data_IF_760195317762
#
_entry.id   IF_760195317762
#
_cell.length_a   1.000
_cell.length_b   1.000
_cell.length_c   1.000
_cell.angle_alpha   90.00
_cell.angle_beta   90.00
_cell.angle_gamma   90.00
#
_symmetry.space_group_name_H-M   'P 1'
#
loop_
_entity.id
_entity.type
_entity.pdbx_description
1 polymer ?
#
# COMPACT_ATOMS: atom_id res chain seq x y z
N UNK A 1 -10.46 -24.36 1.42
CA UNK A 1 -11.60 -25.33 1.43
C UNK A 1 -11.61 -25.38 2.77
N UNK A 2 -10.88 -25.96 3.87
CA UNK A 2 -11.48 -26.30 5.75
C UNK A 2 -11.77 -24.57 6.00
N UNK A 3 -11.16 -23.73 5.68
CA UNK A 3 -11.38 -22.13 6.57
C UNK A 3 -13.13 -21.81 5.74
N UNK A 4 -13.05 -21.83 4.72
CA UNK A 4 -14.97 -21.56 4.52
C UNK A 4 -15.82 -22.62 4.58
N UNK A 5 -15.34 -23.72 4.58
CA UNK A 5 -16.12 -24.72 5.12
C UNK A 5 -16.92 -24.25 6.98
N UNK A 6 -15.69 -24.26 7.66
CA UNK A 6 -15.76 -23.45 8.63
C UNK A 6 -16.63 -22.03 9.12
N UNK A 7 -16.10 -21.03 8.28
CA UNK A 7 -17.31 -20.21 8.19
C UNK A 7 -18.45 -20.50 7.95
N UNK A 8 -18.66 -20.82 6.82
CA UNK A 8 -20.48 -21.47 6.50
C UNK A 8 -21.03 -22.32 7.64
N UNK A 9 -20.00 -22.98 8.42
CA UNK A 9 -21.46 -23.53 9.84
C UNK A 9 -20.87 -22.40 11.07
N UNK A 10 -20.37 -21.75 10.88
CA UNK A 10 -20.59 -20.96 11.60
C UNK A 10 -21.39 -19.92 11.64
N UNK A 11 -21.94 -19.36 10.41
CA UNK A 11 -22.42 -18.47 9.85
C UNK A 11 -24.19 -19.55 9.86
N UNK A 12 -24.34 -20.33 9.67
CA UNK A 12 -25.67 -21.06 9.72
C UNK A 12 -25.92 -21.11 11.18
N UNK A 13 -25.01 -21.44 12.59
CA UNK A 13 -25.09 -21.38 13.61
C UNK A 13 -25.83 -20.19 13.93
N UNK A 14 -25.14 -18.78 13.56
CA UNK A 14 -24.95 -17.34 13.73
C UNK A 14 -26.64 -17.09 12.87
N UNK A 15 -26.84 -17.53 11.92
CA UNK A 15 -27.84 -16.57 11.45
C UNK A 15 -29.04 -17.23 11.50
N UNK A 16 -29.34 -17.80 12.06
CA UNK A 16 -30.43 -19.48 12.62
C UNK A 16 -30.83 -18.14 13.78
N UNK A 17 -29.99 -17.30 14.41
CA UNK A 17 -30.34 -16.53 15.49
C UNK A 17 -30.95 -15.44 15.33
N UNK A 18 -29.73 -14.34 14.39
CA UNK A 18 -29.92 -13.32 13.95
C UNK A 18 -29.94 -13.03 13.18
N UNK A 19 -31.02 -12.12 12.37
CA UNK A 19 -31.30 -11.41 11.19
C UNK A 19 -29.79 -10.15 10.52
N UNK A 20 -29.46 -10.53 9.62
CA UNK A 20 -28.67 -9.63 9.23
C UNK A 20 -29.09 -8.85 7.74
N UNK A 21 -28.94 -7.63 7.30
CA UNK A 21 -29.17 -7.22 6.31
C UNK A 21 -28.21 -7.44 5.25
N UNK A 22 -26.98 -7.67 5.31
CA UNK A 22 -25.94 -7.66 4.73
C UNK A 22 -25.18 -8.36 4.90
N UNK A 23 -23.91 -9.13 3.58
CA UNK A 23 -22.85 -9.89 3.71
C UNK A 23 -22.07 -8.62 3.01
N UNK A 24 -20.61 -8.42 3.72
CA UNK A 24 -19.72 -7.66 3.25
C UNK A 24 -18.83 -9.13 3.47
N UNK A 25 -17.91 -8.94 2.20
CA UNK A 25 -16.55 -10.32 1.44
C UNK A 25 -15.81 -9.48 1.33
N UNK A 26 -14.29 -9.83 1.50
CA UNK A 26 -13.17 -9.11 0.99
C UNK A 26 -12.39 -10.25 0.71
N UNK A 27 -12.10 -10.24 -0.91
CA UNK A 27 -11.17 -10.45 -1.15
C UNK A 27 -11.54 -12.42 -1.64
N UNK A 28 -10.91 -12.68 -2.46
CA UNK A 28 -11.12 -14.54 -2.95
C UNK A 28 -11.13 -15.15 -2.21
N UNK A 29 -10.78 -15.55 -1.28
CA UNK A 29 -10.58 -16.15 0.17
C UNK A 29 -11.32 -17.14 0.65
N UNK A 30 -12.64 -16.01 0.65
CA UNK A 30 -13.94 -16.07 1.71
C UNK A 30 -14.75 -16.42 0.55
N UNK A 31 -14.59 -16.43 -0.58
CA UNK A 31 -15.62 -16.63 -2.18
C UNK A 31 -16.70 -17.88 -1.81
N UNK A 32 -16.23 -18.92 -1.37
CA UNK A 32 -17.13 -20.01 -1.33
C UNK A 32 -17.71 -19.95 -0.07
N UNK A 33 -17.56 -19.48 0.76
CA UNK A 33 -18.56 -19.31 2.40
C UNK A 33 -19.46 -17.80 1.93
N UNK A 34 -19.22 -16.75 1.27
CA UNK A 34 -19.37 -15.67 0.88
C UNK A 34 -20.68 -16.05 -0.10
N UNK A 35 -20.33 -16.95 -0.79
CA UNK A 35 -21.38 -16.87 -1.94
C UNK A 35 -22.49 -18.20 -1.52
N UNK A 36 -22.38 -19.23 -0.61
CA UNK A 36 -23.35 -20.37 -0.28
C UNK A 36 -23.97 -19.44 0.61
N UNK A 37 -23.36 -18.57 1.96
CA UNK A 37 -24.51 -17.89 2.47
C UNK A 37 -25.42 -17.07 1.80
N UNK A 38 -25.03 -16.49 1.08
CA UNK A 38 -26.09 -15.49 -0.08
C UNK A 38 -26.95 -16.67 -0.31
N UNK A 39 -26.75 -17.49 -0.84
CA UNK A 39 -27.47 -18.65 -1.55
C UNK A 39 -28.80 -19.04 -0.51
N UNK A 40 -27.84 -19.44 0.60
CA UNK A 40 -28.96 -20.25 1.33
C UNK A 40 -29.77 -19.37 2.20
N UNK A 41 -29.44 -18.32 2.61
CA UNK A 41 -30.07 -16.93 3.88
C UNK A 41 -30.87 -16.17 2.68
N UNK A 42 -30.41 -15.87 1.40
CA UNK A 42 -31.00 -14.78 0.45
C UNK A 42 -30.71 -13.49 0.94
N UNK A 43 -29.63 -13.21 1.74
CA UNK A 43 -28.76 -12.32 1.95
C UNK A 43 -28.12 -11.52 0.76
N UNK A 44 -28.29 -10.19 0.32
CA UNK A 44 -27.35 -9.27 -0.27
C UNK A 44 -25.90 -9.46 -0.13
N UNK A 45 -25.27 -9.45 -0.84
CA UNK A 45 -23.47 -9.59 -0.82
C UNK A 45 -22.81 -8.37 -1.50
N UNK A 46 -21.95 -7.68 -0.45
CA UNK A 46 -21.19 -7.02 -1.05
C UNK A 46 -19.92 -7.22 -1.06
N UNK A 47 -19.00 -6.76 -2.05
CA UNK A 47 -17.57 -7.14 -1.47
C UNK A 47 -16.26 -6.82 -1.92
N UNK A 48 -15.38 -5.93 -1.13
CA UNK A 48 -14.28 -5.27 -1.32
C UNK A 48 -13.02 -6.27 -2.23
N UNK A 49 -12.34 -6.02 -2.92
CA UNK A 49 -11.67 -6.26 -3.72
C UNK A 49 -10.43 -5.08 -3.64
N UNK A 50 -8.91 -5.62 -3.12
CA UNK A 50 -8.44 -4.77 -2.77
C UNK A 50 -7.05 -5.13 -3.42
N UNK A 51 -6.98 -5.93 -4.12
CA UNK A 51 -6.08 -6.60 -5.18
C UNK A 51 -6.64 -7.56 -6.23
N UNK A 52 -6.24 -7.64 -7.31
CA UNK A 52 -6.22 -9.09 -7.69
C UNK A 52 -4.75 -9.63 -8.31
N UNK A 53 -4.92 -10.39 -8.37
CA UNK A 53 -3.79 -11.86 -9.01
C UNK A 53 -3.60 -11.81 -10.53
N UNK A 54 -4.72 -10.83 -11.35
CA UNK A 54 -4.06 -10.55 -12.87
C UNK A 54 -3.15 -9.28 -11.95
N UNK A 55 -3.55 -8.70 -11.72
CA UNK A 55 -2.55 -7.16 -12.05
C UNK A 55 -1.58 -7.24 -10.49
N UNK A 56 -1.36 -8.00 -9.74
CA UNK A 56 -0.12 -8.11 -8.74
C UNK A 56 0.48 -9.07 -9.80
N UNK A 57 0.21 -9.90 -10.36
CA UNK A 57 1.13 -11.19 -11.16
C UNK A 57 1.50 -10.39 -12.99
N UNK A 58 0.60 -9.31 -13.38
CA UNK A 58 0.97 -9.30 -14.35
C UNK A 58 0.38 -9.45 -15.64
N UNK A 59 -0.44 -10.37 -15.69
CA UNK A 59 -1.34 -11.51 -16.26
C UNK A 59 -1.19 -12.47 -15.27
N UNK A 60 -1.98 -13.88 -16.00
CA UNK A 60 -2.21 -15.48 -15.29
C UNK A 60 -1.71 -16.33 -15.94
N UNK A 61 -0.46 -16.66 -14.95
CA UNK A 61 0.60 -17.91 -15.65
C UNK A 61 0.59 -19.11 -14.85
N UNK A 62 0.06 -19.21 -13.94
CA UNK A 62 0.08 -20.89 -14.08
C UNK A 62 -1.47 -21.39 -13.54
N UNK A 63 -1.55 -22.51 -13.02
CA UNK A 63 -2.11 -22.89 -12.61
C UNK A 63 -3.71 -22.43 -11.33
N UNK A 64 -2.51 -22.18 -10.26
CA UNK A 64 -2.58 -21.70 -8.93
C UNK A 64 -3.30 -20.01 -9.18
N UNK A 65 -2.92 -18.98 -9.94
CA UNK A 65 -3.05 -17.66 -10.49
C UNK A 65 -4.56 -17.96 -11.33
N UNK A 66 -4.83 -19.15 -11.99
CA UNK A 66 -6.11 -19.59 -12.74
C UNK A 66 -6.81 -19.93 -11.54
N UNK A 67 -6.70 -20.37 -10.70
CA UNK A 67 -7.80 -20.63 -9.26
C UNK A 67 -8.22 -19.59 -8.45
N UNK A 68 -7.15 -18.40 -8.56
CA UNK A 68 -7.44 -17.60 -7.22
C UNK A 68 -8.05 -16.51 -8.78
N UNK A 69 -7.73 -16.36 -9.80
CA UNK A 69 -8.64 -15.69 -10.46
C UNK A 69 -10.05 -15.94 -10.90
N UNK A 70 -10.13 -16.76 -11.19
CA UNK A 70 -11.63 -17.67 -11.41
C UNK A 70 -12.27 -17.43 -10.19
N UNK A 71 -11.95 -17.59 -8.58
CA UNK A 71 -12.34 -17.19 -7.37
C UNK A 71 -13.22 -15.33 -7.73
N UNK A 72 -12.14 -14.76 -7.73
CA UNK A 72 -12.60 -12.88 -8.08
C UNK A 72 -13.36 -12.70 -8.76
N UNK A 73 -13.56 -13.72 -9.79
CA UNK A 73 -14.47 -13.12 -11.07
C UNK A 73 -15.45 -13.76 -10.61
N UNK A 74 -16.16 -15.05 -9.77
CA UNK A 74 -17.27 -15.70 -9.24
C UNK A 74 -17.80 -14.87 -7.94
N UNK A 75 -16.77 -13.85 -7.35
CA UNK A 75 -17.05 -13.53 -6.18
C UNK A 75 -17.97 -12.02 -6.44
N UNK A 76 -16.90 -11.37 -7.45
CA UNK A 76 -17.67 -10.05 -7.99
C UNK A 76 -18.83 -10.42 -9.19
N UNK A 77 -18.87 -11.60 -9.73
CA UNK A 77 -20.28 -11.73 -10.14
C UNK A 77 -21.52 -11.96 -9.49
N UNK A 78 -21.41 -12.33 -8.28
CA UNK A 78 -22.23 -12.76 -7.34
C UNK A 78 -22.79 -11.54 -6.63
N UNK A 79 -21.98 -11.24 -6.13
CA UNK A 79 -22.10 -9.56 -5.42
C UNK A 79 -23.06 -8.85 -6.17
N UNK A 80 -24.02 -8.10 -6.04
CA UNK A 80 -24.53 -6.48 -5.76
C UNK A 80 -23.69 -5.54 -6.09
N UNK A 81 -22.88 -5.39 -5.37
CA UNK A 81 -21.85 -4.03 -5.45
C UNK A 81 -20.48 -4.83 -5.09
N UNK A 82 -19.67 -4.07 -6.20
CA UNK A 82 -18.21 -4.36 -5.53
C UNK A 82 -17.53 -2.53 -5.14
N UNK A 83 -16.63 -2.75 -4.32
CA UNK A 83 -16.04 -1.55 -3.41
C UNK A 83 -14.53 -2.09 -3.83
N UNK A 84 -13.53 -1.08 -4.36
CA UNK A 84 -12.21 -0.62 -5.05
C UNK A 84 -11.52 0.15 -4.06
N UNK A 85 -10.38 -0.03 -3.97
CA UNK A 85 -9.81 1.24 -3.45
C UNK A 85 -9.26 2.54 -4.60
N UNK A 86 -9.65 2.39 -5.67
CA UNK A 86 -8.85 3.64 -6.68
C UNK A 86 -9.64 3.42 -7.96
N UNK A 87 -9.75 4.57 -8.35
CA UNK A 87 -10.57 4.12 -10.20
C UNK A 87 -9.48 3.50 -10.89
N UNK A 88 -7.94 3.19 -10.37
CA UNK A 88 -7.37 2.31 -11.23
C UNK A 88 -7.73 1.01 -10.81
N UNK A 89 -8.28 0.94 -9.79
CA UNK A 89 -8.66 -0.68 -9.39
C UNK A 89 -10.18 -0.98 -9.95
N UNK A 90 -10.94 0.03 -10.30
CA UNK A 90 -12.30 -0.23 -11.06
C UNK A 90 -11.98 -0.40 -12.06
N UNK A 91 -10.96 0.37 -13.08
CA UNK A 91 -10.55 0.04 -14.41
C UNK A 91 -10.25 -1.41 -14.70
N UNK A 92 -9.32 -1.82 -13.66
CA UNK A 92 -8.66 -3.26 -13.38
C UNK A 92 -9.82 -4.23 -13.74
N UNK A 93 -10.88 -3.89 -12.19
CA UNK A 93 -11.82 -5.36 -12.40
C UNK A 93 -12.39 -5.24 -13.68
N UNK A 94 -12.68 -3.86 -14.32
CA UNK A 94 -13.58 -4.38 -15.41
C UNK A 94 -12.53 -5.17 -16.97
N UNK A 95 -11.72 -5.12 -16.75
CA UNK A 95 -10.53 -5.23 -18.13
C UNK A 95 -9.98 -7.25 -17.28
N UNK A 96 -9.98 -7.22 -16.35
CA UNK A 96 -9.56 -8.43 -15.57
C UNK A 96 -10.61 -9.35 -15.11
N UNK A 97 -11.41 -8.69 -14.26
CA UNK A 97 -12.78 -9.99 -14.10
C UNK A 97 -13.89 -9.26 -14.96
N UNK A 98 -14.17 -9.00 -15.63
CA UNK A 98 -15.03 -8.59 -16.86
C UNK A 98 -16.31 -7.97 -16.06
N UNK A 99 -16.19 -6.73 -14.60
CA UNK A 99 -17.02 -6.49 -13.97
C UNK A 99 -16.97 -5.23 -14.25
N UNK A 100 -18.78 -5.15 -14.61
CA UNK A 100 -19.71 -3.66 -15.02
C UNK A 100 -19.03 -2.15 -14.17
N UNK A 101 -18.50 -1.18 -14.70
CA UNK A 101 -17.92 -0.02 -13.83
C UNK A 101 -19.63 0.47 -13.04
N UNK A 102 -20.61 0.13 -13.19
CA UNK A 102 -21.77 0.60 -12.81
C UNK A 102 -22.11 -0.02 -11.60
N UNK A 103 -21.56 -1.24 -11.53
CA UNK A 103 -21.26 -2.29 -10.16
C UNK A 103 -20.26 -2.07 -9.31
N UNK A 104 -19.37 -1.20 -9.61
CA UNK A 104 -18.24 -0.76 -9.26
C UNK A 104 -17.93 0.87 -8.41
N UNK A 105 -18.18 0.36 -7.05
CA UNK A 105 -17.89 1.53 -6.03
C UNK A 105 -16.66 1.72 -5.52
N UNK A 106 -15.80 3.24 -5.76
CA UNK A 106 -14.61 3.13 -5.61
C UNK A 106 -14.71 4.18 -4.00
N UNK A 107 -14.09 3.34 -3.04
CA UNK A 107 -13.99 3.65 -1.62
C UNK A 107 -12.64 3.81 -1.13
N UNK A 108 -11.78 4.73 -1.18
CA UNK A 108 -10.56 5.15 -0.81
C UNK A 108 -9.72 4.14 0.64
N UNK A 109 -8.81 3.63 0.69
CA UNK A 109 -8.40 3.37 2.28
C UNK A 109 -7.86 4.42 3.31
N UNK A 110 -8.49 4.37 4.27
CA UNK A 110 -8.44 5.63 5.20
C UNK A 110 -6.89 5.23 6.17
N UNK A 111 -6.49 5.93 7.18
CA UNK A 111 -5.79 6.09 8.28
C UNK A 111 -6.16 6.64 8.96
N UNK A 112 -5.97 6.36 10.33
CA UNK A 112 -6.14 6.79 11.73
C UNK A 112 -4.96 7.62 12.15
N UNK A 113 -5.19 8.63 11.69
CA UNK A 113 -4.40 10.05 12.18
C UNK A 113 -4.07 10.11 13.35
N UNK A 114 -4.76 9.98 14.76
CA UNK A 114 -4.84 10.10 16.28
C UNK A 114 -4.06 8.95 16.40
N UNK A 115 -4.91 7.82 15.72
CA UNK A 115 -3.73 6.61 16.05
C UNK A 115 -1.89 6.86 16.13
N UNK A 116 -1.81 7.39 15.15
CA UNK A 116 -0.18 8.00 14.32
C UNK A 116 0.01 8.90 15.56
N UNK A 117 -0.67 9.66 15.79
CA UNK A 117 -0.46 11.08 17.05
C UNK A 117 0.09 10.53 18.14
N UNK A 118 -1.30 9.73 18.64
CA UNK A 118 -0.82 9.41 19.98
C UNK A 118 0.45 8.41 20.60
N UNK A 119 1.05 7.89 19.53
CA UNK A 119 2.26 6.49 19.63
C UNK A 119 3.40 7.51 19.42
N UNK A 120 3.76 9.11 18.68
CA UNK A 120 4.62 10.04 18.81
C UNK A 120 5.03 10.90 19.65
N UNK A 121 3.65 11.09 20.85
CA UNK A 121 3.46 12.33 21.42
C UNK A 121 4.41 11.40 22.79
N UNK A 122 4.09 9.94 23.07
CA UNK A 122 4.61 9.55 24.85
C UNK A 122 5.60 9.18 24.64
N UNK A 123 6.61 9.69 23.82
CA UNK A 123 8.40 9.09 24.12
C UNK A 123 9.10 10.24 23.98
N UNK A 124 9.64 11.17 24.66
CA UNK A 124 11.22 11.85 23.90
C UNK A 124 12.47 11.26 24.11
N UNK A 125 12.45 10.93 22.37
CA UNK A 125 13.37 9.95 22.24
C UNK A 125 14.82 10.60 21.86
N UNK A 126 16.12 10.02 22.51
CA UNK A 126 17.06 10.92 21.88
C UNK A 126 17.00 10.40 20.54
N UNK A 127 17.17 11.30 19.62
CA UNK A 127 17.16 11.21 18.03
C UNK A 127 18.46 11.51 17.33
N UNK A 128 19.52 11.44 18.03
CA UNK A 128 20.96 11.14 17.96
C UNK A 128 21.04 9.44 18.06
N UNK A 129 21.11 9.10 19.35
CA UNK A 129 21.31 7.80 19.43
C UNK A 129 20.39 6.89 18.33
N UNK A 130 19.17 7.26 18.35
CA UNK A 130 18.19 6.59 17.25
C UNK A 130 18.44 6.63 15.82
N UNK A 131 19.29 7.77 15.26
CA UNK A 131 19.71 7.85 13.96
C UNK A 131 20.66 7.09 14.00
N UNK A 132 21.80 6.90 14.76
CA UNK A 132 22.92 6.61 14.39
C UNK A 132 22.91 4.67 14.42
N UNK A 133 21.70 4.20 14.77
CA UNK A 133 21.60 3.09 14.38
C UNK A 133 20.82 2.23 13.12
N UNK A 134 20.91 3.66 12.47
CA UNK A 134 20.35 3.02 10.71
C UNK A 134 21.85 4.00 9.88
N UNK A 135 22.20 4.96 10.13
CA UNK A 135 22.84 6.05 9.48
C UNK A 135 24.14 6.97 10.34
N UNK A 136 25.05 7.43 9.66
CA UNK A 136 26.16 8.35 10.01
C UNK A 136 24.91 9.78 10.56
N UNK A 137 25.29 10.67 11.93
CA UNK A 137 24.82 11.84 11.77
C UNK A 137 24.76 12.70 10.62
N UNK A 138 25.58 12.80 9.70
CA UNK A 138 25.66 13.48 8.32
C UNK A 138 24.92 13.20 7.40
N UNK A 139 24.48 11.69 7.12
CA UNK A 139 23.90 11.00 6.02
C UNK A 139 22.15 11.28 6.43
N UNK A 140 21.80 11.56 5.23
CA UNK A 140 19.75 11.61 5.11
C UNK A 140 19.43 10.22 4.86
N UNK A 141 18.44 9.82 5.81
CA UNK A 141 17.91 8.43 5.17
C UNK A 141 17.01 8.33 4.50
N UNK A 142 17.25 7.77 3.28
CA UNK A 142 16.13 7.22 2.54
C UNK A 142 15.39 5.98 2.94
N UNK A 143 14.19 5.65 3.17
CA UNK A 143 13.74 4.21 3.19
C UNK A 143 12.51 3.78 2.15
N UNK A 144 12.37 2.79 2.34
CA UNK A 144 11.16 1.63 1.86
C UNK A 144 10.89 0.93 2.89
N UNK A 145 9.92 0.64 2.78
CA UNK A 145 9.10 -0.26 3.72
C UNK A 145 7.99 -1.35 3.09
N UNK A 146 7.85 -2.62 3.08
CA UNK A 146 6.94 -3.46 2.48
C UNK A 146 7.48 -4.37 2.06
N UNK A 147 6.82 -5.60 1.70
CA UNK A 147 6.97 -7.09 1.17
C UNK A 147 8.22 -6.67 0.02
N UNK A 148 9.39 -7.31 0.56
CA UNK A 148 10.44 -7.38 -0.46
C UNK A 148 9.50 -8.37 -1.76
N UNK A 149 9.16 -7.95 -2.74
CA UNK A 149 8.51 -8.81 -3.84
C UNK A 149 8.99 -8.18 -5.08
N UNK A 150 8.80 -8.69 -5.90
CA UNK A 150 9.57 -8.29 -7.74
C UNK A 150 8.63 -6.60 -7.87
N UNK A 151 6.66 -6.83 -7.96
CA UNK A 151 6.09 -5.49 -8.35
C UNK A 151 6.18 -4.59 -6.71
N UNK A 152 6.73 -4.74 -6.24
CA UNK A 152 7.54 -3.67 -5.26
C UNK A 152 8.64 -3.16 -6.00
N UNK A 153 9.30 -3.20 -7.01
CA UNK A 153 10.40 -2.03 -7.82
C UNK A 153 11.42 -1.96 -6.92
N UNK A 154 12.11 -2.57 -5.83
CA UNK A 154 12.98 -2.27 -5.12
C UNK A 154 14.41 -2.42 -6.16
N UNK A 155 14.13 -3.05 -6.90
CA UNK A 155 15.45 -3.14 -7.94
C UNK A 155 15.67 -2.19 -8.85
N UNK A 156 14.69 -1.29 -8.70
CA UNK A 156 14.61 -0.07 -9.74
C UNK A 156 15.12 1.14 -8.91
N UNK A 157 14.97 1.08 -7.24
CA UNK A 157 15.73 2.26 -6.43
C UNK A 157 17.25 1.91 -6.02
N UNK A 158 17.50 0.55 -5.95
CA UNK A 158 18.85 0.22 -6.15
C UNK A 158 19.55 0.53 -7.23
N UNK A 159 18.97 0.83 -8.62
CA UNK A 159 19.37 1.35 -9.97
C UNK A 159 19.37 3.31 -9.64
N UNK A 160 18.81 3.65 -8.80
CA UNK A 160 18.52 4.60 -8.80
C UNK A 160 19.78 5.11 -7.58
N UNK A 161 20.35 4.49 -6.84
CA UNK A 161 21.16 4.77 -5.54
C UNK A 161 22.51 5.43 -6.23
N UNK A 162 23.19 5.21 -6.70
CA UNK A 162 24.64 4.96 -7.35
C UNK A 162 24.10 7.11 -7.76
N UNK A 163 23.23 7.20 -8.17
CA UNK A 163 23.22 8.87 -9.19
C UNK A 163 22.58 9.71 -7.94
N UNK A 164 21.86 9.37 -6.77
CA UNK A 164 21.85 9.66 -5.57
C UNK A 164 22.63 10.21 -4.50
N UNK A 165 23.41 8.74 -4.32
CA UNK A 165 24.78 8.81 -3.85
C UNK A 165 25.91 9.66 -3.95
N UNK A 166 26.23 9.91 -5.66
CA UNK A 166 27.02 10.85 -5.87
C UNK A 166 26.46 12.20 -5.60
N UNK A 167 25.07 12.57 -6.12
CA UNK A 167 24.57 13.91 -5.84
C UNK A 167 24.90 14.26 -4.75
N UNK A 168 24.22 13.30 -3.47
CA UNK A 168 25.00 13.69 -2.04
C UNK A 168 25.83 14.18 -1.46
N UNK A 169 27.18 13.57 -2.34
CA UNK A 169 27.90 14.01 -1.57
C UNK A 169 28.67 12.87 -0.95
N UNK A 170 28.12 11.57 -1.28
CA UNK A 170 28.13 10.41 -0.31
C UNK A 170 27.54 10.18 1.15
N UNK A 171 26.81 11.30 1.53
CA UNK A 171 25.95 11.96 2.47
C UNK A 171 24.51 11.23 3.02
N UNK A 172 24.28 9.90 2.47
CA UNK A 172 23.06 9.73 2.29
C UNK A 172 23.20 8.07 2.33
N UNK A 173 21.79 7.22 2.83
CA UNK A 173 21.77 5.97 3.31
C UNK A 173 20.65 5.27 3.06
N UNK A 174 20.22 4.51 2.44
CA UNK A 174 19.19 3.52 2.27
C UNK A 174 18.98 2.87 3.56
N UNK A 175 17.57 2.28 3.63
CA UNK A 175 17.29 1.43 4.31
C UNK A 175 16.29 0.83 3.91
N UNK A 176 15.83 -0.46 3.61
CA UNK A 176 14.99 -1.41 3.52
C UNK A 176 14.39 -2.29 4.30
N UNK A 177 13.31 -2.01 4.64
CA UNK A 177 12.54 -2.70 5.64
C UNK A 177 11.50 -3.80 5.17
N UNK A 178 11.80 -4.91 5.90
CA UNK A 178 10.68 -6.16 5.17
C UNK A 178 10.87 -7.52 4.91
N UNK A 179 10.57 -8.19 5.13
CA UNK A 179 10.99 -9.46 4.09
C UNK A 179 10.75 -10.26 3.44
N UNK A 180 11.45 -10.52 2.26
CA UNK A 180 11.24 -11.72 1.58
C UNK A 180 11.94 -12.36 0.89
N UNK A 181 11.92 -13.76 0.44
CA UNK A 181 12.56 -14.84 0.51
C UNK A 181 13.82 -14.70 -0.29
N UNK A 182 14.05 -16.22 -1.57
CA UNK A 182 15.05 -15.62 -2.26
C UNK A 182 15.47 -14.16 -2.70
N UNK A 183 14.41 -13.41 -3.30
CA UNK A 183 14.30 -12.12 -3.88
C UNK A 183 15.11 -11.30 -2.92
N UNK A 184 15.22 -11.39 -1.69
CA UNK A 184 16.28 -10.32 -0.78
C UNK A 184 17.61 -10.27 -1.22
N UNK A 185 17.89 -12.02 -1.36
CA UNK A 185 19.30 -12.52 -1.46
C UNK A 185 20.00 -11.71 -2.70
N UNK A 186 18.94 -11.76 -4.07
CA UNK A 186 19.31 -11.30 -5.25
C UNK A 186 19.33 -9.87 -5.07
N UNK A 187 18.64 -9.00 -4.50
CA UNK A 187 18.85 -7.34 -3.98
C UNK A 187 19.62 -7.09 -3.12
N UNK A 188 20.22 -7.62 -2.59
CA UNK A 188 21.68 -7.40 -1.94
C UNK A 188 22.83 -7.87 -2.96
N UNK A 189 22.99 -9.04 -3.77
CA UNK A 189 24.16 -9.27 -4.75
C UNK A 189 23.51 -7.62 -5.96
N UNK A 190 22.63 -7.20 -5.85
CA UNK A 190 22.67 -6.34 -6.94
C UNK A 190 23.18 -5.17 -6.37
N UNK A 191 22.96 -4.54 -4.78
CA UNK A 191 23.62 -3.78 -4.21
C UNK A 191 25.19 -3.88 -4.43
N UNK A 192 25.50 -5.37 -4.03
CA UNK A 192 26.97 -5.51 -4.19
C UNK A 192 27.80 -4.80 -6.00
N UNK A 193 26.87 -5.43 -6.56
CA UNK A 193 27.02 -5.45 -8.02
C UNK A 193 27.62 -3.79 -8.17
N UNK A 194 26.29 -3.06 -7.79
CA UNK A 194 26.36 -1.96 -7.92
C UNK A 194 27.43 -1.22 -7.23
N UNK A 195 28.28 -1.64 -6.13
CA UNK A 195 29.03 -1.27 -5.59
C UNK A 195 28.43 -0.22 -4.76
N UNK A 196 27.24 -0.39 -3.52
CA UNK A 196 26.73 0.43 -3.27
C UNK A 196 26.02 -0.49 -1.59
N UNK A 197 26.90 -1.42 -1.55
CA UNK A 197 25.97 -2.21 -0.41
C UNK A 197 26.41 -1.48 0.43
N UNK A 198 27.23 -1.10 1.18
CA UNK A 198 28.06 0.21 1.83
C UNK A 198 27.38 1.13 2.52
N UNK A 199 26.17 1.50 1.55
CA UNK A 199 25.17 2.26 1.84
C UNK A 199 23.72 2.08 1.85
N UNK A 200 23.50 0.68 1.70
CA UNK A 200 21.66 -0.24 2.19
C UNK A 200 22.04 -1.06 3.24
N UNK A 201 20.96 -0.67 3.76
CA UNK A 201 20.85 -1.67 5.15
C UNK A 201 19.58 -2.26 5.02
N UNK A 202 19.26 -3.33 5.13
CA UNK A 202 18.17 -4.43 4.83
C UNK A 202 18.04 -4.96 6.65
N UNK A 203 17.00 -4.40 7.18
CA UNK A 203 16.29 -4.50 8.45
C UNK A 203 15.89 -6.00 8.74
N UNK A 204 15.41 -6.77 7.45
CA UNK A 204 14.29 -7.49 7.93
C UNK A 204 12.79 -6.55 8.11
N UNK A 205 11.98 -7.66 8.76
CA UNK A 205 10.62 -6.98 9.71
C UNK A 205 11.09 -6.35 10.73
N UNK A 206 10.45 -5.14 11.05
CA UNK A 206 10.54 -4.11 12.20
C UNK A 206 8.73 -4.39 12.28
N UNK A 207 8.91 -4.46 13.97
CA UNK A 207 7.43 -4.23 13.84
C UNK A 207 6.95 -2.50 14.28
N UNK A 208 5.29 -2.34 14.33
CA UNK A 208 4.96 -0.86 14.05
C UNK A 208 5.42 0.17 14.89
N UNK A 209 5.39 -0.36 16.22
CA UNK A 209 6.12 0.27 16.88
C UNK A 209 7.58 0.68 16.59
N UNK A 210 8.63 0.23 16.56
CA UNK A 210 10.11 0.31 15.87
C UNK A 210 9.77 0.84 14.73
N UNK A 211 8.94 0.63 13.97
CA UNK A 211 9.29 1.60 12.79
C UNK A 211 8.49 2.78 12.24
N UNK A 212 7.84 3.03 13.86
CA UNK A 212 6.86 4.51 13.95
C UNK A 212 8.44 5.22 15.07
N UNK A 213 9.16 4.51 15.51
CA UNK A 213 10.20 5.10 15.99
C UNK A 213 11.20 5.83 15.16
N UNK A 214 11.36 4.52 14.29
CA UNK A 214 12.53 4.84 12.59
C UNK A 214 12.20 6.07 11.87
N UNK A 215 10.95 6.34 11.53
CA UNK A 215 10.23 7.38 10.70
C UNK A 215 10.45 8.53 11.71
N UNK A 216 11.15 8.99 13.13
CA UNK A 216 11.41 9.72 13.53
C UNK A 216 12.50 10.68 12.91
N UNK A 217 13.39 10.09 12.16
CA UNK A 217 15.18 9.89 12.10
C UNK A 217 15.03 9.90 10.51
N UNK A 218 14.03 9.74 9.85
CA UNK A 218 13.83 9.39 8.12
C UNK A 218 13.70 10.42 7.45
N UNK A 219 14.51 11.22 6.24
CA UNK A 219 14.45 11.72 5.84
C UNK A 219 13.78 12.13 4.04
N UNK A 220 13.46 11.10 3.79
CA UNK A 220 12.55 10.64 2.40
C UNK A 220 12.00 9.01 2.29
N UNK A 221 10.88 9.34 2.55
CA UNK A 221 9.97 7.70 1.88
C UNK A 221 10.27 7.19 0.01
N UNK A 222 9.95 6.44 0.13
CA UNK A 222 10.47 6.10 -1.94
C UNK A 222 9.47 4.61 -2.04
N UNK A 223 8.53 4.66 -2.72
CA UNK A 223 7.70 3.74 -3.48
C UNK A 223 7.32 3.78 -4.40
N UNK A 224 8.66 2.81 -5.25
CA UNK A 224 9.31 2.50 -6.75
C UNK A 224 8.43 1.70 -7.04
N UNK A 225 7.00 1.11 -6.82
CA UNK A 225 5.74 0.13 -7.02
C UNK A 225 6.16 -0.13 -8.84
N UNK A 226 5.89 -0.84 -9.16
CA UNK A 226 5.30 -1.70 -10.33
C UNK A 226 3.37 -1.76 -10.54
N UNK A 227 3.30 -1.98 -9.55
CA UNK A 227 1.73 -2.86 -9.15
C UNK A 227 1.89 -2.23 -7.74
N UNK A 228 0.92 -1.25 -7.58
CA UNK A 228 -0.07 -0.44 -6.08
C UNK A 228 -1.24 -0.39 -6.58
N UNK A 229 -2.31 -1.03 -6.11
CA UNK A 229 -3.69 -0.71 -6.40
C UNK A 229 -4.35 0.17 -5.06
N UNK A 230 -3.33 0.90 -4.07
CA UNK A 230 -3.65 2.04 -3.67
C UNK A 230 -2.48 2.88 -2.98
N UNK A 231 -1.65 2.49 -1.96
CA UNK A 231 -0.59 3.20 -1.37
C UNK A 231 -0.59 3.62 -0.21
N UNK A 232 -1.52 2.80 0.40
CA UNK A 232 -1.18 2.66 2.22
C UNK A 232 -0.07 3.54 2.93
N UNK A 233 1.05 2.98 2.12
CA UNK A 233 2.28 3.27 2.45
C UNK A 233 2.68 4.96 2.43
N UNK A 234 1.91 5.22 1.19
CA UNK A 234 2.04 7.05 1.29
C UNK A 234 1.36 7.76 2.42
N UNK A 235 -0.03 7.21 2.54
CA UNK A 235 -0.66 7.77 3.81
C UNK A 235 0.08 7.75 5.51
N UNK A 236 0.36 6.50 5.46
CA UNK A 236 1.81 6.42 6.78
C UNK A 236 2.80 7.24 6.81
N UNK A 237 3.51 7.70 5.09
CA UNK A 237 4.42 8.52 5.41
C UNK A 237 3.72 10.13 5.06
N UNK A 238 2.54 10.45 4.37
CA UNK A 238 1.89 12.10 4.99
C UNK A 238 2.01 11.77 6.81
N UNK A 239 1.38 11.02 7.31
CA UNK A 239 0.98 10.82 8.83
C UNK A 239 2.03 10.75 9.55
N UNK A 240 3.34 10.20 8.86
CA UNK A 240 4.53 10.27 9.77
C UNK A 240 4.85 12.15 9.59
N UNK A 241 5.15 12.16 8.59
CA UNK A 241 5.34 14.01 8.34
C UNK A 241 6.61 13.68 7.50
N UNK A 242 6.70 12.94 6.67
CA UNK A 242 8.17 12.53 5.74
C UNK A 242 7.44 12.83 4.52
N UNK A 243 8.08 13.49 3.73
CA UNK A 243 8.41 13.66 2.19
C UNK A 243 8.49 12.24 1.66
N UNK A 244 7.66 12.51 0.42
CA UNK A 244 7.45 11.05 -0.44
C UNK A 244 7.58 11.12 -1.84
N UNK A 245 8.42 10.15 -2.52
CA UNK A 245 8.44 9.80 -3.61
C UNK A 245 8.02 8.70 -3.88
N UNK A 246 7.11 8.24 -4.88
CA UNK A 246 6.49 7.20 -5.89
C UNK A 246 6.50 7.18 -7.15
N UNK A 247 6.38 6.00 -7.94
CA UNK A 247 6.33 6.24 -9.32
C UNK A 247 4.45 5.83 -9.76
N UNK A 248 4.51 6.74 -10.98
CA UNK A 248 3.58 6.31 -11.37
C UNK A 248 2.37 5.13 -11.72
N UNK A 249 2.09 4.49 -11.08
CA UNK A 249 1.21 3.33 -11.14
C UNK A 249 0.28 3.33 -10.34
N UNK A 250 -0.65 2.05 -10.63
CA UNK A 250 -1.44 2.00 -10.23
C UNK A 250 -2.90 3.27 -9.34
N UNK A 251 -2.84 2.69 -8.26
CA UNK A 251 -3.63 3.96 -7.03
C UNK A 251 -2.66 5.16 -6.42
N UNK A 252 -1.23 4.57 -6.78
CA UNK A 252 -0.56 5.80 -6.34
C UNK A 252 -0.63 7.56 -6.82
N UNK A 253 -0.86 7.77 -8.08
CA UNK A 253 -1.05 9.04 -8.24
C UNK A 253 -2.63 9.82 -8.18
N UNK A 254 -3.03 8.74 -7.50
CA UNK A 254 -4.65 9.04 -7.00
C UNK A 254 -4.22 9.78 -5.51
N UNK A 255 -3.61 9.41 -5.03
CA UNK A 255 -2.92 9.71 -3.19
C UNK A 255 -2.08 10.86 -3.34
N UNK A 256 -1.38 10.80 -3.68
CA UNK A 256 0.11 11.32 -4.13
C UNK A 256 0.08 12.14 -5.43
N UNK A 257 -0.37 13.94 -5.36
CA UNK A 257 -0.12 14.40 -5.73
C UNK A 257 0.91 15.14 -6.49
N UNK A 258 1.58 15.14 -7.59
CA UNK A 258 2.85 15.48 -8.37
C UNK A 258 3.11 16.50 -7.44
N UNK A 259 4.15 16.86 -7.17
CA UNK A 259 4.73 18.67 -6.77
C UNK A 259 3.54 19.44 -6.02
N UNK A 260 2.46 18.40 -4.91
CA UNK A 260 1.82 18.61 -4.19
C UNK A 260 1.85 18.25 -3.29
N UNK A 261 1.66 16.97 -2.61
CA UNK A 261 1.73 16.44 -2.03
C UNK A 261 2.95 15.07 -1.75
N UNK A 262 3.88 14.92 -2.78
CA UNK A 262 4.95 14.32 -3.34
C UNK A 262 5.28 14.16 -4.13
N UNK A 263 6.45 13.54 -4.66
CA UNK A 263 6.99 13.60 -5.95
C UNK A 263 6.62 12.69 -6.91
N UNK A 264 5.87 12.10 -8.08
CA UNK A 264 5.40 10.89 -8.43
C UNK A 264 6.64 10.85 -9.77
N UNK A 265 7.04 9.97 -10.30
CA UNK A 265 8.43 9.11 -10.94
C UNK A 265 7.82 8.28 -12.00
N UNK A 266 8.51 8.91 -13.42
CA UNK A 266 7.76 7.39 -14.19
C UNK A 266 8.31 6.22 -13.32
N UNK A 267 6.98 5.38 -13.89
CA UNK A 267 7.38 3.72 -13.80
C UNK A 267 8.42 3.01 -14.67
N UNK A 268 9.20 1.94 -13.64
CA UNK A 268 9.87 1.57 -14.13
C UNK A 268 11.73 2.64 -14.52
N UNK A 269 11.76 3.75 -14.26
CA UNK A 269 12.59 4.70 -14.56
C UNK A 269 13.56 4.92 -13.22
N UNK A 270 15.13 4.25 -13.21
CA UNK A 270 16.22 4.75 -12.07
C UNK A 270 16.09 5.79 -12.22
N UNK A 271 16.66 6.74 -13.66
CA UNK A 271 16.55 8.32 -13.41
C UNK A 271 16.12 9.07 -13.02
N UNK A 272 14.55 8.90 -13.50
CA UNK A 272 13.58 9.81 -12.95
C UNK A 272 13.32 9.87 -11.41
N UNK A 273 13.94 8.01 -10.91
CA UNK A 273 13.07 8.17 -9.16
C UNK A 273 14.31 8.56 -8.60
N UNK A 274 15.86 8.51 -9.32
CA UNK A 274 16.64 9.50 -8.63
C UNK A 274 16.75 11.17 -8.82
N UNK A 275 16.49 11.12 -9.90
CA UNK A 275 15.61 12.84 -9.82
C UNK A 275 14.70 13.06 -8.73
N UNK A 276 13.48 12.65 -8.10
CA UNK A 276 13.03 13.19 -7.65
C UNK A 276 13.11 12.87 -6.11
N UNK A 277 14.51 11.72 -5.61
CA UNK A 277 14.46 11.67 -4.53
C UNK A 277 15.41 13.12 -4.08
N UNK A 278 16.58 13.39 -5.13
CA UNK A 278 17.47 14.37 -5.10
C UNK A 278 16.90 15.80 -5.06
N UNK A 279 16.02 16.06 -5.60
CA UNK A 279 14.76 17.11 -5.62
C UNK A 279 14.11 17.35 -3.93
N UNK A 280 14.10 16.26 -3.31
CA UNK A 280 13.30 16.71 -1.85
C UNK A 280 14.46 16.80 -0.68
N UNK A 281 15.62 15.74 -1.70
CA UNK A 281 17.14 16.06 0.03
C UNK A 281 17.68 17.33 -0.47
N UNK A 282 17.63 18.02 -1.83
CA UNK A 282 18.42 18.96 -1.88
C UNK A 282 17.33 20.27 -1.56
N UNK A 283 15.75 19.81 -1.71
CA UNK A 283 14.94 21.67 -1.16
C UNK A 283 14.16 21.51 0.03
N UNK A 284 15.03 21.51 1.46
CA UNK A 284 13.80 21.22 2.15
C UNK A 284 12.61 21.78 2.57
N UNK A 285 12.38 23.19 1.88
CA UNK A 285 11.67 23.97 2.30
C UNK A 285 10.28 23.28 1.17
N UNK A 286 10.64 23.11 0.01
CA UNK A 286 9.85 22.13 -0.89
C UNK A 286 9.68 21.36 -0.07
N UNK A 287 10.06 20.32 -0.07
CA UNK A 287 9.82 19.10 0.82
C UNK A 287 8.66 19.60 1.90
N UNK A 288 8.99 20.11 2.43
CA UNK A 288 8.23 20.62 4.12
C UNK A 288 6.97 21.47 3.47
N UNK A 289 6.70 22.02 2.30
CA UNK A 289 5.89 22.27 2.03
C UNK A 289 4.61 21.10 1.23
N UNK A 290 5.62 20.15 0.61
CA UNK A 290 4.69 18.89 0.07
C UNK A 290 3.81 17.87 1.33
N UNK A 291 4.85 18.33 2.59
CA UNK A 291 4.69 17.43 3.64
C UNK A 291 3.37 18.26 4.15
N UNK A 292 3.44 19.52 4.00
CA UNK A 292 1.96 20.24 5.11
C UNK A 292 0.69 19.94 4.26
N UNK A 293 0.93 20.01 2.99
CA UNK A 293 -0.08 19.93 1.94
C UNK A 293 -0.97 18.85 1.69
N UNK A 294 0.63 17.62 1.80
CA UNK A 294 0.01 15.75 2.77
C UNK A 294 -0.65 15.74 3.68
N UNK A 295 -0.35 16.41 4.80
CA UNK A 295 -1.03 16.86 6.36
C UNK A 295 -2.95 17.08 5.84
N UNK A 296 -2.62 17.91 4.84
CA UNK A 296 -3.98 18.53 4.74
C UNK A 296 -4.88 17.52 4.24
N UNK A 297 -4.32 16.99 3.19
CA UNK A 297 -5.32 15.95 2.07
C UNK A 297 -5.42 14.80 3.02
N UNK A 298 -4.65 14.19 3.36
CA UNK A 298 -4.80 12.96 4.74
C UNK A 298 -6.13 13.13 5.57
N UNK A 299 -6.11 14.39 6.14
CA UNK A 299 -7.31 15.17 7.05
C UNK A 299 -8.48 14.90 6.22
N UNK A 300 -8.79 15.60 5.06
CA UNK A 300 -9.77 15.93 4.29
C UNK A 300 -10.16 14.90 3.21
N UNK A 301 -9.54 14.08 3.14
CA UNK A 301 -9.86 12.84 2.08
C UNK A 301 -9.87 11.58 2.21
N UNK A 302 -8.42 11.16 3.62
CA UNK A 302 -9.12 9.80 4.01
C UNK A 302 -8.82 9.69 5.38
N UNK A 303 -9.38 10.32 6.19
CA UNK A 303 -10.59 9.95 7.40
C UNK A 303 -11.11 8.81 7.21
N UNK A 304 -11.07 7.74 8.16
CA UNK A 304 -12.02 7.11 8.39
C UNK A 304 -13.19 7.24 8.42
N UNK A 305 -14.01 8.22 8.95
CA UNK A 305 -15.30 8.63 9.13
C UNK A 305 -16.15 8.79 7.85
N UNK A 306 -15.18 10.17 7.06
CA UNK A 306 -15.86 10.02 5.74
C UNK A 306 -15.54 8.70 5.19
N UNK A 307 -14.62 7.82 4.78
CA UNK A 307 -14.84 6.54 4.31
C UNK A 307 -15.92 5.74 4.59
N UNK A 308 -16.09 5.54 5.90
CA UNK A 308 -17.16 5.06 6.49
C UNK A 308 -18.30 5.05 5.84
N UNK A 309 -18.48 6.92 6.08
CA UNK A 309 -20.39 6.88 5.40
C UNK A 309 -20.21 6.48 3.96
N UNK A 310 -19.09 6.70 2.82
CA UNK A 310 -19.33 5.85 1.64
C UNK A 310 -19.09 4.60 1.74
N UNK A 311 -19.14 4.17 2.58
CA UNK A 311 -19.31 2.37 2.23
C UNK A 311 -20.53 2.23 2.98
N UNK A 312 -21.06 3.14 3.94
CA UNK A 312 -22.42 2.88 4.59
C UNK A 312 -23.56 2.92 2.81
N UNK A 313 -23.01 4.42 2.45
CA UNK A 313 -23.82 4.57 0.88
C UNK A 313 -23.74 3.66 0.18
N UNK A 314 -22.63 2.54 0.16
CA UNK A 314 -23.25 1.75 -0.80
C UNK A 314 -23.41 0.53 0.10
N UNK A 315 -23.56 0.52 1.16
CA UNK A 315 -24.65 -0.72 1.70
C UNK A 315 -25.89 -0.49 1.63
N UNK A 316 -26.52 0.62 1.48
CA UNK A 316 -27.74 0.97 1.54
C UNK A 316 -28.55 0.94 0.13
N UNK A 317 -27.52 0.95 -0.76
CA UNK A 317 -28.21 0.79 -2.39
C UNK A 317 -28.34 -0.33 -2.39
N UNK A 318 -27.91 -1.60 -2.01
CA UNK A 318 -28.18 -3.01 -1.98
C UNK A 318 -29.27 -3.44 -0.93
N UNK A 319 -29.83 -2.29 -0.26
CA UNK A 319 -30.72 -2.58 0.62
C UNK A 319 -32.29 -2.07 0.45
N UNK A 320 -31.91 -1.24 -1.13
CA UNK A 320 -33.34 -0.59 -1.75
C UNK A 320 -33.67 -1.53 -2.33
#
# INVERSE_FOLDING_TARGET
VQMNASMLNFAREFLSKNAMDLIHAHDWLVEESAIAITKEFQIPLVTTIHATEYGRCNGIHNDTQRYIHHKEIRLTQASQRVIVCSEYMRGELQRALDCPAEKTDVVYNGLSVERWQNITAEHQYDLEALKAQYAKPEEAIIYFVGRITYEKGIYILLNAMPKVIAAMNDQVRLVIIGTGDAYSILLQRQAWDLGIYHKVLFTGFMADADFWKFQKVADCAVFPSLYEPFGIVALESFAAKIPLVVSDTGGLPEVVRHQVTGIVTRVNDADSLAEGIIEILHNPEHAKTLVNNAQADLKESFAWDKLAEQTEAVFLKVKS
#
